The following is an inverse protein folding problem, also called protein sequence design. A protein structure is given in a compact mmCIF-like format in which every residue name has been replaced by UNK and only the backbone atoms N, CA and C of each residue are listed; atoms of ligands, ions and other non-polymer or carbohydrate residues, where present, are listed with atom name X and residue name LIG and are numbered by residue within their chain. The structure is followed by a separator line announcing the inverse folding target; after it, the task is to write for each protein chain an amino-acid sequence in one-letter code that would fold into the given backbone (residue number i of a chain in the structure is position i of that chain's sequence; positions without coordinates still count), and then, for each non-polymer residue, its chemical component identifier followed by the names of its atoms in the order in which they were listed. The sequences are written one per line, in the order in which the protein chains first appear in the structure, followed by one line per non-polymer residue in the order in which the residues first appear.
data_IF_613430328582
#
_entry.id   IF_613430328582
#
_cell.length_a   1.000
_cell.length_b   1.000
_cell.length_c   1.000
_cell.angle_alpha   90.00
_cell.angle_beta   90.00
_cell.angle_gamma   90.00
#
_symmetry.space_group_name_H-M   'P 1'
#
loop_
_entity.id
_entity.type
_entity.pdbx_description
1 polymer ?
#
# COMPACT_ATOMS: atom_id res chain seq x y z
N UNK A 1 -17.12 21.77 -1.50
CA UNK A 1 -15.75 21.22 -1.80
C UNK A 1 -14.94 22.18 -1.46
N UNK A 2 -13.89 21.98 -0.21
CA UNK A 2 -12.78 22.86 -0.14
C UNK A 2 -11.76 22.81 -0.96
N UNK A 3 -10.76 23.37 -1.54
CA UNK A 3 -9.89 23.29 -2.79
C UNK A 3 -8.79 24.30 -2.11
N UNK A 4 -7.73 22.92 -1.92
CA UNK A 4 -6.50 23.73 -1.22
C UNK A 4 -4.53 23.78 -2.39
N UNK A 5 -4.15 24.29 -2.59
CA UNK A 5 -3.07 24.37 -3.48
C UNK A 5 -2.06 23.72 -2.90
N UNK A 6 -0.97 22.66 -2.76
CA UNK A 6 -0.36 22.20 -2.42
C UNK A 6 1.30 22.31 -3.23
N UNK A 7 2.23 22.90 -2.80
CA UNK A 7 3.58 23.15 -3.72
C UNK A 7 4.13 22.03 -3.12
N UNK A 8 5.30 21.15 -3.61
CA UNK A 8 5.99 20.09 -3.33
C UNK A 8 7.27 20.36 -3.93
N UNK A 9 8.66 20.28 -3.71
CA UNK A 9 9.93 20.27 -3.77
C UNK A 9 10.12 18.54 -4.43
N UNK A 10 10.68 18.44 -5.62
CA UNK A 10 10.63 17.16 -6.15
C UNK A 10 12.31 17.60 -7.04
N UNK A 11 12.26 16.72 -7.20
CA UNK A 11 13.68 16.60 -8.44
C UNK A 11 13.34 16.73 -9.60
N UNK A 12 13.94 17.83 -10.19
CA UNK A 12 13.58 17.89 -11.87
C UNK A 12 13.44 16.82 -12.88
N UNK A 13 14.16 15.55 -12.61
CA UNK A 13 13.71 14.49 -13.11
C UNK A 13 12.46 13.75 -12.68
N UNK A 14 12.21 13.82 -11.65
CA UNK A 14 10.98 13.13 -11.19
C UNK A 14 9.76 13.86 -11.52
N UNK A 15 9.52 15.02 -12.24
CA UNK A 15 8.74 15.87 -12.31
C UNK A 15 8.63 15.65 -13.44
N UNK A 16 9.48 15.94 -14.48
CA UNK A 16 9.43 15.40 -16.01
C UNK A 16 8.94 14.24 -16.32
N UNK A 17 9.25 13.28 -15.32
CA UNK A 17 8.73 11.75 -15.42
C UNK A 17 6.78 11.72 -15.08
N UNK A 18 6.79 12.01 -14.14
CA UNK A 18 5.35 12.23 -14.18
C UNK A 18 4.55 12.83 -15.12
N UNK A 19 5.03 13.92 -15.54
CA UNK A 19 4.47 14.48 -17.02
C UNK A 19 4.08 13.81 -17.68
N UNK A 20 5.49 13.11 -18.23
CA UNK A 20 5.49 12.33 -19.52
C UNK A 20 4.61 11.12 -18.76
N UNK A 21 4.67 10.63 -18.12
CA UNK A 21 3.46 9.20 -17.32
C UNK A 21 2.00 9.95 -17.79
N UNK A 22 1.59 10.88 -16.96
CA UNK A 22 0.26 11.71 -17.02
C UNK A 22 -0.02 11.54 -18.32
N UNK A 23 0.61 12.55 -19.29
CA UNK A 23 0.23 12.21 -20.94
C UNK A 23 -0.29 11.19 -21.86
N UNK A 24 1.12 10.30 -21.02
CA UNK A 24 0.92 8.52 -21.89
C UNK A 24 -0.53 7.83 -21.67
N UNK A 25 -1.19 8.72 -20.72
CA UNK A 25 -2.07 7.84 -19.72
C UNK A 25 -3.17 8.52 -20.11
N UNK A 26 -3.05 9.89 -20.76
CA UNK A 26 -4.45 10.86 -21.39
C UNK A 26 -4.99 11.21 -19.82
N UNK A 27 -4.36 11.64 -18.79
CA UNK A 27 -4.64 11.98 -17.69
C UNK A 27 -3.76 12.88 -17.24
N UNK A 28 -4.07 14.09 -16.17
CA UNK A 28 -3.43 15.59 -15.60
C UNK A 28 -2.45 14.66 -14.33
N UNK A 29 -1.59 15.30 -13.95
CA UNK A 29 -0.76 15.20 -13.11
C UNK A 29 -1.19 14.90 -11.68
N UNK A 30 -2.93 16.34 -11.59
CA UNK A 30 -3.40 16.88 -10.32
C UNK A 30 -4.37 15.19 -10.52
N UNK A 31 -4.69 14.61 -11.38
CA UNK A 31 -5.91 13.29 -11.66
C UNK A 31 -4.77 11.96 -10.96
N UNK A 32 -3.76 12.06 -11.54
CA UNK A 32 -2.25 11.10 -10.33
C UNK A 32 -2.57 11.02 -9.50
N UNK A 33 -2.05 12.21 -8.76
CA UNK A 33 -1.90 12.51 -7.27
C UNK A 33 -3.31 12.60 -6.63
N UNK A 34 -4.23 12.53 -7.39
CA UNK A 34 -5.74 12.21 -6.48
C UNK A 34 -6.20 10.91 -6.62
N UNK A 35 -5.89 10.02 -7.44
CA UNK A 35 -6.07 8.44 -7.81
C UNK A 35 -5.09 8.00 -6.29
N UNK A 36 -3.91 8.39 -6.56
CA UNK A 36 -2.86 8.18 -5.41
C UNK A 36 -3.10 8.36 -4.29
N UNK A 37 -3.96 9.40 -3.91
CA UNK A 37 -4.21 9.76 -2.50
C UNK A 37 -5.13 8.23 -2.02
N UNK A 38 -6.64 8.52 -2.94
CA UNK A 38 -7.43 7.91 -2.94
C UNK A 38 -6.54 6.12 -2.70
N UNK A 39 -6.00 5.92 -3.52
CA UNK A 39 -5.57 4.15 -2.86
C UNK A 39 -4.65 3.96 -1.71
N UNK A 40 -4.08 5.18 -0.99
CA UNK A 40 -3.67 5.51 0.27
C UNK A 40 -4.69 5.54 1.40
N UNK A 41 -5.31 6.16 0.99
CA UNK A 41 -6.90 6.12 2.03
C UNK A 41 -7.19 4.64 2.28
N UNK A 42 -8.21 4.17 0.84
CA UNK A 42 -8.32 2.72 1.10
C UNK A 42 -7.09 1.45 1.55
N UNK A 43 -5.83 1.63 1.57
CA UNK A 43 -4.97 0.95 2.18
C UNK A 43 -5.33 1.00 3.41
N UNK A 44 -4.91 2.24 3.69
CA UNK A 44 -4.80 2.87 5.36
C UNK A 44 -6.45 1.94 6.26
N UNK A 45 -7.14 2.06 5.59
CA UNK A 45 -8.68 1.81 6.22
C UNK A 45 -8.97 0.09 5.76
N UNK A 46 -7.87 -0.59 4.95
CA UNK A 46 -8.25 -1.63 4.42
C UNK A 46 -7.00 -2.37 5.38
N UNK A 47 -6.75 -2.74 6.48
CA UNK A 47 -6.48 -3.94 6.92
C UNK A 47 -7.09 -5.42 6.09
N UNK A 48 -6.25 -5.84 5.15
CA UNK A 48 -6.25 -6.53 4.17
C UNK A 48 -7.71 -8.11 4.66
N UNK A 49 -8.51 -8.14 4.31
CA UNK A 49 -9.91 -9.15 4.84
C UNK A 49 -8.93 -10.26 5.62
N UNK A 50 -9.11 -11.20 6.53
CA UNK A 50 -8.77 -11.64 6.96
C UNK A 50 -7.83 -13.10 6.24
N UNK A 51 -8.82 -13.87 5.33
CA UNK A 51 -8.78 -14.39 4.20
C UNK A 51 -7.75 -14.55 3.28
N UNK A 52 -7.29 -12.67 2.98
CA UNK A 52 -6.45 -12.65 1.75
C UNK A 52 -4.70 -12.57 2.81
N UNK A 53 -4.94 -11.95 4.26
CA UNK A 53 -3.95 -12.20 4.86
C UNK A 53 -3.27 -13.59 5.32
N UNK A 54 -4.17 -14.46 5.41
CA UNK A 54 -3.73 -16.19 4.99
C UNK A 54 -3.43 -16.79 3.69
N UNK A 55 -3.33 -15.60 2.78
CA UNK A 55 -2.97 -16.48 1.17
C UNK A 55 -1.35 -15.49 1.33
N UNK A 56 -1.31 -14.23 1.70
CA UNK A 56 -0.25 -13.81 1.52
C UNK A 56 0.99 -14.03 2.03
N UNK A 57 1.35 -14.69 3.07
CA UNK A 57 2.23 -15.90 3.77
C UNK A 57 2.70 -14.47 4.64
N UNK A 58 2.00 -13.14 4.56
CA UNK A 58 2.69 -12.29 5.75
C UNK A 58 2.25 -12.62 7.24
N UNK A 59 3.23 -12.82 8.30
CA UNK A 59 3.05 -13.07 9.31
C UNK A 59 2.89 -11.43 10.31
N UNK A 60 1.40 -11.71 10.19
CA UNK A 60 0.98 -10.56 11.51
C UNK A 60 1.99 -10.38 12.72
N UNK A 61 2.94 -9.18 12.87
CA UNK A 61 3.49 -8.68 13.57
C UNK A 61 3.28 -8.95 14.77
N UNK A 62 1.96 -9.29 15.49
CA UNK A 62 1.10 -9.47 16.62
C UNK A 62 1.66 -10.75 16.70
N UNK A 63 2.06 -11.74 16.32
CA UNK A 63 2.43 -12.75 16.11
C UNK A 63 3.74 -13.31 16.55
N UNK A 64 3.79 -14.14 17.88
CA UNK A 64 5.16 -14.54 17.98
C UNK A 64 4.83 -16.16 17.22
N UNK A 65 5.63 -16.03 16.22
CA UNK A 65 5.73 -16.64 15.14
C UNK A 65 6.11 -17.89 15.18
N UNK A 66 7.54 -18.02 16.45
CA UNK A 66 8.94 -18.91 16.29
C UNK A 66 7.71 -19.73 17.68
N UNK A 67 7.07 -19.13 18.71
CA UNK A 67 6.09 -19.84 19.84
C UNK A 67 5.23 -20.33 19.04
N UNK A 68 4.46 -20.20 17.74
CA UNK A 68 3.37 -20.91 17.21
C UNK A 68 3.81 -21.85 16.47
N UNK A 69 5.17 -21.91 15.78
CA UNK A 69 6.10 -23.28 15.01
C UNK A 69 6.01 -24.26 16.31
N UNK A 70 6.49 -24.36 17.28
CA UNK A 70 7.24 -25.52 18.14
C UNK A 70 5.60 -25.48 18.79
N UNK A 71 4.56 -24.95 18.78
CA UNK A 71 3.66 -25.85 19.24
C UNK A 71 2.54 -26.37 18.12
N UNK A 72 3.24 -26.28 16.86
CA UNK A 72 2.21 -27.42 15.94
C UNK A 72 3.02 -28.16 15.66
N UNK A 73 4.74 -28.16 15.94
CA UNK A 73 5.33 -29.17 15.78
C UNK A 73 5.01 -30.61 17.30
N UNK A 74 4.95 -29.58 18.32
CA UNK A 74 4.57 -30.53 19.63
C UNK A 74 2.79 -31.45 19.06
N UNK A 75 2.62 -30.68 18.38
CA UNK A 75 1.01 -31.27 17.85
C UNK A 75 0.88 -32.33 17.01
N UNK A 76 1.89 -32.04 15.98
CA UNK A 76 2.02 -32.92 15.16
C UNK A 76 2.81 -34.45 15.19
N UNK A 77 3.90 -34.27 16.24
CA UNK A 77 4.45 -35.45 17.00
C UNK A 77 3.66 -35.92 18.20
N UNK A 78 2.52 -35.87 18.54
CA UNK A 78 1.82 -36.52 19.47
C UNK A 78 0.55 -37.55 18.61
#
# INVERSE_FOLDING_TARGET
MDNAILTVQLATQDIEFIEQYAKHRGATVSELIKDYIQSLQVSQESSLHPDIQKITGIVPLDIDAKAAYYQRLLKKHQ
#
